data_IF_540277824280
#
_entry.id   IF_540277824280
#
_cell.length_a   1.000
_cell.length_b   1.000
_cell.length_c   1.000
_cell.angle_alpha   90.00
_cell.angle_beta   90.00
_cell.angle_gamma   90.00
#
_symmetry.space_group_name_H-M   'P 1'
#
loop_
_entity.id
_entity.type
_entity.pdbx_description
1 polymer ?
#
# COMPACT_ATOMS: atom_id res chain seq x y z
N UNK A 1 -4.03 12.52 -22.67
CA UNK A 1 -2.97 13.10 -22.64
C UNK A 1 -2.86 14.03 -22.61
N UNK A 2 -3.54 15.25 -23.55
CA UNK A 2 -3.32 16.72 -23.51
C UNK A 2 -3.45 17.43 -22.30
N UNK A 3 -5.57 16.50 -21.86
CA UNK A 3 -6.20 17.56 -20.44
C UNK A 3 -5.70 17.10 -19.36
N UNK A 4 -4.48 16.64 -18.98
CA UNK A 4 -4.25 15.97 -18.02
C UNK A 4 -2.59 17.17 -17.52
N UNK A 5 -2.40 17.84 -18.46
CA UNK A 5 -1.80 18.82 -18.59
C UNK A 5 -1.92 20.03 -18.61
N UNK A 6 -3.21 20.33 -18.64
CA UNK A 6 -3.71 21.93 -18.69
C UNK A 6 -4.22 22.28 -16.87
N UNK A 7 -3.81 21.40 -16.34
CA UNK A 7 -4.53 21.68 -14.62
C UNK A 7 -3.38 22.03 -14.10
N UNK A 8 -2.20 22.37 -14.43
CA UNK A 8 -0.88 22.28 -13.37
C UNK A 8 -0.59 24.16 -13.90
N UNK A 9 -1.11 24.86 -14.94
CA UNK A 9 -1.08 25.92 -15.36
C UNK A 9 -1.65 26.95 -14.63
N UNK A 10 -2.51 26.61 -13.63
CA UNK A 10 -3.05 27.74 -12.20
C UNK A 10 -2.30 28.71 -11.91
N UNK A 11 -2.26 29.30 -11.90
CA UNK A 11 -1.76 31.01 -11.79
C UNK A 11 -1.51 31.41 -10.29
N UNK A 12 -0.63 31.07 -9.67
CA UNK A 12 -0.69 31.54 -7.95
C UNK A 12 -1.26 32.90 -7.87
N UNK A 13 -2.57 32.98 -7.74
CA UNK A 13 -2.88 34.72 -7.30
C UNK A 13 -2.73 34.19 -5.43
N UNK A 14 -1.74 35.26 -5.22
CA UNK A 14 -2.09 35.58 -3.60
C UNK A 14 -3.12 35.99 -2.82
N UNK A 15 -3.24 35.36 -2.48
CA UNK A 15 -4.94 35.68 -1.59
C UNK A 15 -4.66 35.73 0.18
N UNK A 16 -4.89 36.05 0.77
CA UNK A 16 -4.74 36.28 2.21
C UNK A 16 -4.24 35.25 3.07
N UNK A 17 -3.52 34.80 3.92
CA UNK A 17 -3.35 34.04 4.87
C UNK A 17 -4.31 33.03 5.44
N UNK A 18 -4.13 32.45 4.86
CA UNK A 18 -5.30 31.20 5.28
C UNK A 18 -4.44 30.14 5.71
N UNK A 19 -4.22 29.74 6.61
CA UNK A 19 -3.31 28.76 7.63
C UNK A 19 -3.83 27.49 7.16
N UNK A 20 -2.40 26.64 6.37
CA UNK A 20 -2.99 25.25 5.80
C UNK A 20 -3.45 24.48 7.30
N UNK A 21 -4.79 23.85 7.26
CA UNK A 21 -5.22 22.92 8.46
C UNK A 21 -5.25 21.50 8.01
N UNK A 22 -3.59 21.03 8.25
CA UNK A 22 -3.58 19.85 8.32
C UNK A 22 -3.95 18.89 9.37
N UNK A 23 -5.26 18.43 9.29
CA UNK A 23 -5.84 18.08 10.45
C UNK A 23 -7.06 17.44 10.20
N UNK A 24 -7.88 16.73 10.66
CA UNK A 24 -9.31 16.26 10.68
C UNK A 24 -9.75 16.89 11.90
N UNK A 25 -11.72 17.02 11.59
CA UNK A 25 -12.07 17.03 12.73
C UNK A 25 -12.26 17.48 14.11
N UNK A 26 -11.06 15.98 14.82
CA UNK A 26 -10.90 15.88 16.29
C UNK A 26 -9.20 16.85 15.99
N UNK A 27 -8.69 17.26 15.05
CA UNK A 27 -7.59 17.79 15.26
C UNK A 27 -6.39 16.69 15.51
N UNK A 28 -7.00 15.72 14.78
CA UNK A 28 -5.88 14.69 13.87
C UNK A 28 -5.20 14.64 12.96
N UNK A 29 -3.47 14.69 13.03
CA UNK A 29 -3.02 14.96 12.29
C UNK A 29 -3.30 14.19 10.69
N UNK A 30 -3.67 14.43 9.17
CA UNK A 30 -3.96 14.12 8.21
C UNK A 30 -2.57 13.34 7.65
N UNK A 31 -0.96 13.60 8.55
CA UNK A 31 -0.09 12.32 8.10
C UNK A 31 -0.39 11.43 8.58
N UNK A 32 -0.90 10.77 9.32
CA UNK A 32 -1.20 9.55 10.58
C UNK A 32 -1.61 8.74 8.99
N UNK A 33 -2.52 9.39 7.60
CA UNK A 33 -2.95 8.34 6.61
C UNK A 33 -2.38 7.62 6.15
N UNK A 34 -2.84 6.16 5.88
CA UNK A 34 -2.14 5.16 5.19
C UNK A 34 -2.58 5.44 3.74
N UNK A 35 -2.87 4.17 3.47
CA UNK A 35 -3.63 3.88 2.32
C UNK A 35 -5.16 3.24 2.95
N UNK A 36 -6.20 3.52 1.94
CA UNK A 36 -7.79 3.76 1.99
C UNK A 36 -8.12 4.26 3.82
N UNK A 37 -8.57 4.26 4.51
CA UNK A 37 -8.79 4.53 6.00
C UNK A 37 -7.72 3.91 7.14
N UNK A 38 -6.70 3.21 6.40
CA UNK A 38 -5.62 3.18 7.15
C UNK A 38 -4.97 4.32 8.22
N UNK A 39 -4.18 4.24 9.32
CA UNK A 39 -3.33 4.80 9.97
C UNK A 39 -1.81 4.23 9.83
N UNK A 40 -0.70 5.05 9.70
CA UNK A 40 0.22 4.97 9.82
C UNK A 40 0.88 5.41 11.38
N UNK A 41 2.26 5.86 11.46
CA UNK A 41 3.02 6.26 12.76
C UNK A 41 3.49 7.97 12.40
N UNK A 42 3.15 8.49 13.03
CA UNK A 42 3.07 10.44 12.81
C UNK A 42 4.55 10.51 12.53
N UNK A 43 5.41 9.29 13.24
CA UNK A 43 6.95 10.24 13.24
C UNK A 43 7.58 9.72 11.89
N UNK A 44 7.09 8.99 11.01
CA UNK A 44 7.33 8.42 9.95
C UNK A 44 6.65 8.60 8.75
N UNK A 45 6.24 10.31 8.78
CA UNK A 45 5.12 10.38 7.26
C UNK A 45 5.39 9.86 5.77
N UNK A 46 3.96 9.96 4.64
CA UNK A 46 4.91 9.33 3.55
C UNK A 46 5.43 10.54 2.45
N UNK A 47 6.23 10.44 1.89
CA UNK A 47 6.65 11.31 1.23
C UNK A 47 5.43 11.99 0.33
N UNK A 48 5.02 13.34 0.30
CA UNK A 48 3.84 14.12 -0.02
C UNK A 48 4.26 15.67 -0.28
N UNK A 49 3.71 16.17 -0.94
CA UNK A 49 3.27 17.83 -1.29
C UNK A 49 2.00 18.25 -1.30
N UNK A 50 1.80 19.49 -0.67
CA UNK A 50 0.77 19.95 0.03
C UNK A 50 0.87 21.29 -0.66
N UNK A 51 -0.56 21.59 -1.34
CA UNK A 51 -0.28 23.38 -1.24
C UNK A 51 -2.25 23.44 -1.79
N UNK A 52 -1.88 24.43 -1.17
CA UNK A 52 -3.62 25.20 -1.52
C UNK A 52 -3.43 25.96 -2.73
N UNK A 53 -5.34 25.44 -3.04
CA UNK A 53 -5.86 26.08 -4.36
C UNK A 53 -7.64 26.42 -3.59
N UNK A 54 -7.20 27.62 -3.46
CA UNK A 54 -8.46 28.17 -2.83
C UNK A 54 -8.68 28.16 -1.39
N UNK A 55 -9.82 27.53 -1.08
CA UNK A 55 -10.21 26.27 0.34
C UNK A 55 -10.13 25.11 0.01
N UNK A 56 -9.11 24.32 -0.95
CA UNK A 56 -9.00 23.18 -1.20
C UNK A 56 -7.64 22.96 -0.88
N UNK A 57 -7.39 22.20 0.13
CA UNK A 57 -6.01 21.23 0.26
C UNK A 57 -5.82 20.14 -0.64
N UNK A 58 -4.66 20.35 -1.66
CA UNK A 58 -4.37 19.64 -2.68
C UNK A 58 -2.87 18.88 -1.68
N UNK A 59 -2.86 17.49 -2.05
CA UNK A 59 -1.97 16.94 -1.82
C UNK A 59 -1.66 15.47 -2.78
N UNK A 60 -0.60 15.61 -3.23
CA UNK A 60 0.20 14.55 -3.85
C UNK A 60 1.40 13.94 -3.60
N UNK A 61 1.50 12.48 -3.96
CA UNK A 61 2.21 11.80 -3.99
C UNK A 61 2.47 10.49 -5.09
N UNK A 62 3.49 9.56 -5.04
CA UNK A 62 3.67 8.61 -5.70
C UNK A 62 5.04 7.95 -5.86
N UNK A 63 4.67 6.83 -6.53
CA UNK A 63 6.50 6.66 -6.72
C UNK A 63 6.36 5.89 -7.90
N UNK A 64 7.81 6.08 -8.97
CA UNK A 64 7.95 5.17 -9.96
C UNK A 64 9.22 4.77 -9.86
N UNK A 65 9.21 3.12 -9.92
CA UNK A 65 10.07 2.69 -10.68
C UNK A 65 10.37 1.93 -11.83
N UNK A 66 11.67 2.54 -12.51
CA UNK A 66 12.11 1.52 -13.24
C UNK A 66 13.17 0.44 -13.27
N UNK A 67 12.96 -0.51 -13.70
CA UNK A 67 13.78 -1.58 -13.19
C UNK A 67 14.08 -2.93 -14.07
N UNK A 68 14.92 -3.46 -13.86
CA UNK A 68 15.21 -4.94 -14.46
C UNK A 68 15.15 -6.13 -13.32
N UNK A 69 14.31 -6.89 -13.34
CA UNK A 69 14.38 -7.83 -12.44
C UNK A 69 14.56 -9.24 -13.20
N UNK A 70 14.91 -9.96 -12.22
CA UNK A 70 15.62 -11.30 -12.73
C UNK A 70 15.47 -12.09 -11.60
N UNK A 71 14.95 -13.51 -11.70
CA UNK A 71 14.35 -14.61 -11.49
C UNK A 71 15.27 -16.17 -11.35
N UNK A 72 15.87 -16.33 -10.46
CA UNK A 72 16.97 -17.96 -10.79
C UNK A 72 16.05 -19.02 -11.28
N UNK A 73 16.94 -20.12 -11.34
CA UNK A 73 16.23 -21.55 -11.33
C UNK A 73 15.34 -21.66 -12.76
N UNK A 74 14.47 -22.48 -12.51
CA UNK A 74 13.93 -23.57 -13.84
C UNK A 74 12.09 -22.54 -13.87
N UNK A 75 11.72 -22.06 -13.27
CA UNK A 75 10.12 -21.09 -13.26
C UNK A 75 10.95 -19.71 -12.77
N UNK A 76 12.16 -19.16 -13.16
CA UNK A 76 12.70 -17.88 -12.85
C UNK A 76 12.25 -17.12 -14.69
N UNK A 77 12.53 -15.92 -14.42
CA UNK A 77 12.47 -15.05 -15.44
C UNK A 77 13.01 -13.91 -15.20
N UNK A 78 12.73 -12.99 -16.25
CA UNK A 78 13.79 -11.88 -16.24
C UNK A 78 12.74 -10.89 -16.92
N UNK A 79 12.76 -9.91 -16.49
CA UNK A 79 11.37 -8.59 -17.38
C UNK A 79 12.21 -7.14 -16.68
N UNK A 80 12.31 -6.53 -18.12
CA UNK A 80 12.51 -4.79 -17.81
C UNK A 80 11.06 -3.94 -17.90
N UNK A 81 10.90 -3.33 -16.74
CA UNK A 81 9.43 -2.65 -16.71
C UNK A 81 9.59 -1.58 -15.57
N UNK A 82 8.56 -0.84 -15.14
CA UNK A 82 8.31 0.38 -14.43
C UNK A 82 6.60 -0.16 -13.59
N UNK A 83 7.25 -0.24 -12.11
CA UNK A 83 6.42 0.15 -11.16
C UNK A 83 5.85 1.50 -10.61
N UNK A 84 5.19 1.49 -10.77
CA UNK A 84 4.28 3.64 -10.20
C UNK A 84 2.85 3.53 -10.24
N UNK A 85 2.69 4.63 -9.12
CA UNK A 85 1.45 4.83 -8.86
C UNK A 85 1.78 6.54 -8.74
N UNK A 86 0.99 6.93 -8.50
CA UNK A 86 0.70 8.50 -8.27
C UNK A 86 -0.70 8.84 -7.52
N UNK A 87 -0.82 9.60 -6.55
CA UNK A 87 -2.10 9.77 -5.75
C UNK A 87 -2.36 11.08 -5.76
N UNK A 88 -3.66 12.54 -6.04
CA UNK A 88 -4.04 13.36 -5.54
C UNK A 88 -5.20 13.39 -4.63
N UNK A 89 -5.21 14.16 -3.48
CA UNK A 89 -6.17 13.74 -2.53
C UNK A 89 -6.52 15.69 -2.72
N UNK A 90 -7.70 15.63 -2.43
CA UNK A 90 -8.21 17.24 -2.92
C UNK A 90 -8.69 17.03 -0.98
N UNK A 91 -8.98 18.17 -0.25
CA UNK A 91 -9.50 18.20 0.78
C UNK A 91 -10.14 19.36 1.25
N UNK A 92 -11.53 19.63 1.91
CA UNK A 92 -11.97 20.84 2.68
C UNK A 92 -12.92 20.73 3.42
N UNK A 93 -12.79 21.96 4.39
CA UNK A 93 -14.02 22.00 5.48
C UNK A 93 -15.36 22.36 4.36
N UNK A 94 -16.58 21.35 5.29
CA UNK A 94 -17.92 21.22 4.68
C UNK A 94 -18.14 20.69 5.73
N UNK A 95 -19.80 21.23 5.46
CA UNK A 95 -20.90 20.75 6.56
C UNK A 95 -20.74 20.73 7.91
N UNK A 96 -19.70 20.84 8.40
CA UNK A 96 -18.78 21.33 9.51
C UNK A 96 -18.15 20.07 10.12
N UNK A 97 -17.79 19.14 9.26
CA UNK A 97 -16.67 18.17 9.05
C UNK A 97 -15.42 18.48 7.61
N UNK A 98 -14.98 17.42 7.45
CA UNK A 98 -13.92 17.56 6.39
C UNK A 98 -14.43 16.77 5.44
N UNK A 99 -14.37 17.05 3.99
CA UNK A 99 -14.59 16.15 3.25
C UNK A 99 -13.40 15.68 2.10
N UNK A 100 -13.71 15.31 1.59
CA UNK A 100 -11.84 14.73 0.54
C UNK A 100 -12.42 14.04 -0.62
N UNK A 101 -11.82 14.30 -1.66
CA UNK A 101 -11.53 13.49 -2.81
C UNK A 101 -10.08 13.20 -3.12
N UNK A 102 -10.46 11.49 -3.67
CA UNK A 102 -9.03 10.92 -3.99
C UNK A 102 -8.85 10.39 -5.44
N UNK A 103 -7.91 10.54 -5.96
CA UNK A 103 -7.66 9.34 -7.13
C UNK A 103 -6.06 9.23 -7.02
N UNK A 104 -6.27 7.64 -7.09
CA UNK A 104 -5.05 6.76 -7.21
C UNK A 104 -4.42 6.06 -8.79
N UNK A 105 -3.76 5.96 -9.46
CA UNK A 105 -3.52 5.68 -10.90
C UNK A 105 -2.11 4.97 -10.80
N UNK A 106 -2.37 4.01 -11.62
CA UNK A 106 -0.60 3.23 -12.38
C UNK A 106 -0.79 2.57 -13.20
N UNK A 107 -0.15 2.61 -14.26
CA UNK A 107 0.45 2.75 -15.61
C UNK A 107 0.65 1.32 -15.53
N UNK A 108 0.81 0.52 -14.62
CA UNK A 108 1.52 -0.58 -14.55
C UNK A 108 0.76 -1.83 -15.63
N UNK A 109 -0.45 -1.39 -16.21
CA UNK A 109 -0.65 -2.35 -17.07
C UNK A 109 -0.19 -2.09 -18.43
N UNK A 110 0.65 -0.53 -18.58
CA UNK A 110 1.45 -0.22 -19.97
C UNK A 110 2.93 -0.78 -19.72
N UNK A 111 2.99 -0.98 -18.58
CA UNK A 111 4.69 -1.05 -18.12
C UNK A 111 5.24 -2.29 -17.84
N UNK A 112 4.65 -2.80 -17.28
CA UNK A 112 4.98 -4.50 -16.66
C UNK A 112 4.24 -5.89 -17.74
N UNK A 113 3.27 -5.35 -18.10
CA UNK A 113 2.43 -6.41 -19.06
C UNK A 113 0.75 -7.00 -18.37
N UNK A 114 0.09 -7.15 -18.72
CA UNK A 114 -1.04 -7.81 -18.41
C UNK A 114 -0.93 -9.05 -17.60
N UNK A 115 0.23 -10.05 -17.38
CA UNK A 115 1.00 -11.13 -17.05
C UNK A 115 1.64 -10.53 -15.61
N UNK A 116 1.66 -9.72 -15.39
CA UNK A 116 2.73 -8.64 -14.32
C UNK A 116 4.11 -8.98 -14.57
N UNK A 117 5.02 -9.00 -13.30
CA UNK A 117 6.70 -9.40 -13.12
C UNK A 117 6.96 -10.24 -12.55
N UNK A 118 8.13 -10.77 -13.05
CA UNK A 118 8.32 -12.27 -12.33
C UNK A 118 8.48 -12.23 -10.91
N UNK A 119 8.00 -13.09 -10.10
CA UNK A 119 8.37 -13.21 -8.71
C UNK A 119 8.23 -14.42 -8.21
N UNK A 120 9.87 -15.45 -7.88
CA UNK A 120 8.99 -16.80 -7.24
C UNK A 120 8.07 -17.34 -6.38
N UNK A 121 7.80 -18.25 -6.47
CA UNK A 121 6.52 -18.24 -5.34
C UNK A 121 5.29 -17.85 -5.20
N UNK A 122 5.20 -16.25 -6.24
CA UNK A 122 3.73 -15.53 -5.72
C UNK A 122 3.12 -16.42 -6.49
N UNK A 123 2.33 -16.24 -6.04
CA UNK A 123 0.42 -16.54 -6.57
C UNK A 123 -0.84 -15.28 -6.60
N UNK A 124 -1.69 -16.10 -7.27
CA UNK A 124 -2.90 -14.91 -6.90
C UNK A 124 -3.72 -14.56 -8.44
N UNK A 125 -4.51 -14.65 -8.41
CA UNK A 125 -4.98 -13.66 -9.78
C UNK A 125 -5.15 -15.14 -10.96
N UNK A 126 -5.66 -14.62 -11.78
CA UNK A 126 -5.09 -15.42 -13.26
C UNK A 126 -5.35 -14.27 -14.67
N UNK A 127 -4.72 -15.40 -15.84
CA UNK A 127 -4.48 -14.52 -17.00
C UNK A 127 -5.00 -15.48 -18.42
N UNK A 128 -5.87 -15.07 -18.81
CA UNK A 128 -6.37 -16.30 -19.73
C UNK A 128 -6.57 -17.68 -19.43
N UNK A 129 -7.48 -17.49 -18.33
CA UNK A 129 -7.80 -18.62 -17.57
C UNK A 129 -7.05 -19.46 -17.18
N UNK A 130 -5.66 -18.89 -16.50
CA UNK A 130 -4.86 -19.80 -16.34
C UNK A 130 -4.26 -18.89 -14.84
N UNK A 131 -4.06 -20.01 -13.60
CA UNK A 131 -3.40 -18.92 -12.79
C UNK A 131 -1.58 -18.43 -13.12
N UNK A 132 -2.02 -17.19 -12.40
CA UNK A 132 -0.02 -16.53 -12.57
C UNK A 132 0.37 -17.31 -11.11
N UNK A 133 1.48 -17.94 -11.69
CA UNK A 133 2.33 -18.49 -10.48
C UNK A 133 3.81 -18.26 -11.08
N UNK A 134 4.54 -17.70 -9.66
CA UNK A 134 5.89 -16.80 -10.22
C UNK A 134 5.76 -16.15 -10.77
N UNK A 135 4.84 -15.51 -10.64
CA UNK A 135 4.49 -13.88 -10.88
C UNK A 135 3.15 -12.93 -10.17
N UNK A 136 3.61 -11.68 -10.22
CA UNK A 136 2.79 -11.02 -9.42
C UNK A 136 2.14 -10.32 -10.76
N UNK A 137 0.69 -10.35 -10.49
CA UNK A 137 0.02 -9.46 -11.39
C UNK A 137 0.25 -8.01 -11.17
N UNK A 138 0.10 -7.01 -12.40
CA UNK A 138 0.16 -5.09 -12.29
C UNK A 138 -0.97 -5.00 -11.50
N UNK A 139 -0.76 -4.01 -10.74
CA UNK A 139 -2.15 -2.92 -10.35
C UNK A 139 -2.77 -2.44 -11.66
N UNK A 140 -4.44 -2.13 -11.10
CA UNK A 140 -5.05 -1.49 -11.69
C UNK A 140 -4.41 0.07 -12.39
N UNK A 141 -5.11 0.32 -13.49
CA UNK A 141 -4.98 2.28 -13.77
C UNK A 141 -6.01 2.73 -12.57
N UNK A 142 -6.96 2.42 -12.30
CA UNK A 142 -7.65 2.91 -11.39
C UNK A 142 -7.91 2.21 -9.68
N UNK A 143 -6.62 2.25 -9.50
CA UNK A 143 -6.41 1.73 -8.04
C UNK A 143 -7.03 2.70 -6.69
N UNK A 144 -7.50 3.85 -6.74
CA UNK A 144 -8.15 4.69 -6.29
C UNK A 144 -9.19 5.40 -6.74
N UNK A 145 -10.66 5.71 -6.93
CA UNK A 145 -11.36 6.73 -6.55
C UNK A 145 -12.63 6.80 -5.71
N UNK A 146 -12.22 7.68 -5.05
CA UNK A 146 -12.90 7.85 -3.25
C UNK A 146 -13.22 9.01 -3.30
N UNK A 147 -14.33 9.14 -2.41
CA UNK A 147 -14.48 10.30 -1.56
C UNK A 147 -14.88 9.90 -0.14
N UNK A 148 -14.19 10.42 1.40
CA UNK A 148 -14.62 10.91 2.34
C UNK A 148 -15.26 11.64 3.04
N UNK A 149 -15.84 11.55 3.94
CA UNK A 149 -16.36 13.01 4.60
C UNK A 149 -16.08 12.41 6.40
N UNK A 150 -15.60 13.23 7.05
CA UNK A 150 -15.08 13.20 8.26
C UNK A 150 -15.92 14.24 9.26
N UNK A 151 -16.47 13.73 10.48
CA UNK A 151 -17.43 14.75 11.37
C UNK A 151 -16.87 13.98 12.93
N UNK A 152 -16.55 15.21 13.26
CA UNK A 152 -17.01 15.52 15.14
C UNK A 152 -18.31 15.11 15.79
N UNK A 153 -18.18 14.15 16.41
CA UNK A 153 -19.63 14.16 17.43
C UNK A 153 -19.67 15.00 18.47
N UNK A 154 -18.56 14.78 19.08
CA UNK A 154 -17.87 15.76 20.36
C UNK A 154 -16.19 16.28 19.93
N UNK A 155 -15.94 16.15 20.93
CA UNK A 155 -14.21 16.82 21.22
C UNK A 155 -13.17 15.40 20.87
N UNK A 156 -14.14 14.59 21.69
CA UNK A 156 -13.18 13.07 21.49
C UNK A 156 -13.80 11.97 21.08
N UNK A 157 -14.73 12.04 19.77
CA UNK A 157 -15.43 11.11 19.33
C UNK A 157 -15.59 11.76 17.56
N UNK A 158 -15.61 11.43 16.97
CA UNK A 158 -15.41 11.09 14.88
C UNK A 158 -16.52 10.45 14.39
N UNK A 159 -16.94 10.48 13.64
CA UNK A 159 -17.48 9.63 12.72
C UNK A 159 -17.36 9.81 11.17
N UNK A 160 -16.81 8.66 10.18
CA UNK A 160 -16.72 8.65 9.04
C UNK A 160 -17.45 7.90 8.41
N UNK A 161 -17.04 8.46 7.16
CA UNK A 161 -18.21 7.21 5.54
C UNK A 161 -16.67 7.44 4.65
N UNK A 162 -16.58 6.71 3.94
CA UNK A 162 -15.70 6.44 2.63
C UNK A 162 -16.33 5.59 1.72
N UNK A 163 -16.80 6.40 0.33
CA UNK A 163 -16.96 5.38 -0.62
C UNK A 163 -16.36 5.48 -2.03
N UNK A 164 -15.99 4.77 -2.38
CA UNK A 164 -15.26 4.31 -3.55
C UNK A 164 -15.85 3.32 -4.50
N UNK A 165 -15.95 3.82 -5.96
CA UNK A 165 -15.72 2.61 -7.38
C UNK A 165 -14.80 1.96 -7.63
N UNK A 166 -13.61 1.98 -6.62
CA UNK A 166 -12.32 1.77 -6.88
C UNK A 166 -11.53 2.26 -5.49
N UNK A 167 -11.12 1.09 -4.89
CA UNK A 167 -10.62 1.57 -3.31
C UNK A 167 -9.85 0.27 -2.18
N UNK A 168 -9.89 0.75 -1.15
CA UNK A 168 -9.27 -0.23 -0.21
C UNK A 168 -10.79 -0.54 1.22
N UNK A 169 -11.45 -1.57 1.14
CA UNK A 169 -12.21 -1.78 2.45
C UNK A 169 -11.09 -1.82 3.54
N UNK A 170 -12.26 -1.72 4.50
CA UNK A 170 -11.97 -1.95 6.11
C UNK A 170 -11.46 -3.22 6.35
N UNK A 171 -10.12 -3.71 5.69
CA UNK A 171 -9.56 -5.13 5.51
C UNK A 171 -8.34 -5.06 5.25
N UNK A 172 -7.65 -5.92 6.45
CA UNK A 172 -6.10 -5.94 6.21
C UNK A 172 -5.36 -5.00 6.66
N UNK A 173 -4.02 -4.70 6.46
CA UNK A 173 -3.15 -3.40 7.32
C UNK A 173 -2.75 -2.63 5.87
N UNK A 174 -2.16 -1.49 6.44
CA UNK A 174 -1.51 -0.55 5.24
C UNK A 174 -1.17 -1.12 3.86
N UNK A 175 -1.69 -1.19 2.53
CA UNK A 175 -1.05 -1.78 1.67
C UNK A 175 0.55 -1.42 1.88
N UNK A 176 0.73 -2.36 1.00
CA UNK A 176 2.91 -2.39 0.87
C UNK A 176 3.31 -1.12 0.71
N UNK A 177 2.82 -0.51 -0.73
CA UNK A 177 3.39 0.48 -1.19
C UNK A 177 3.13 2.25 -0.53
N UNK A 178 2.23 2.03 0.74
CA UNK A 178 1.81 2.62 1.61
C UNK A 178 2.48 2.56 2.53
N UNK A 179 2.97 1.35 3.53
CA UNK A 179 3.87 1.24 4.72
C UNK A 179 5.41 2.23 4.91
N UNK A 180 5.20 2.79 5.88
CA UNK A 180 6.99 3.33 5.91
C UNK A 180 7.69 2.66 5.73
N UNK A 181 7.49 1.17 6.18
CA UNK A 181 8.65 -0.11 6.01
C UNK A 181 9.07 -0.66 4.76
N UNK A 182 7.81 0.06 3.58
CA UNK A 182 7.95 -0.87 2.41
C UNK A 182 8.37 -0.29 1.37
N UNK A 183 7.81 1.14 1.48
CA UNK A 183 7.67 2.40 0.34
C UNK A 183 8.59 2.44 -0.81
N UNK A 184 9.97 1.61 -0.45
CA UNK A 184 11.44 2.06 -1.08
C UNK A 184 11.64 0.27 -1.77
N UNK A 185 10.62 -0.31 -1.29
CA UNK A 185 10.45 -1.54 -1.97
C UNK A 185 9.47 -2.33 -3.17
N UNK A 186 9.81 -2.25 -4.49
CA UNK A 186 8.71 -2.44 -5.54
C UNK A 186 8.01 -3.52 -5.26
N UNK A 187 8.44 -4.85 -4.81
CA UNK A 187 8.29 -5.97 -5.02
C UNK A 187 7.04 -6.15 -3.82
N UNK A 188 5.92 -6.83 -4.19
CA UNK A 188 4.57 -6.94 -3.40
C UNK A 188 5.09 -8.28 -2.45
N UNK A 189 4.85 -8.19 -1.31
CA UNK A 189 5.32 -9.31 -0.46
C UNK A 189 4.46 -10.48 -1.04
N UNK A 190 5.49 -11.88 -0.47
CA UNK A 190 5.07 -12.58 -0.77
C UNK A 190 3.59 -13.33 -0.31
N UNK A 191 3.32 -12.75 0.75
CA UNK A 191 2.07 -13.02 1.63
C UNK A 191 1.39 -11.77 0.86
N UNK A 192 1.19 -11.35 -0.01
CA UNK A 192 -0.05 -10.39 -0.25
C UNK A 192 -1.30 -10.51 -0.20
N UNK A 193 -1.87 -11.46 -0.65
CA UNK A 193 -3.20 -12.68 -1.10
C UNK A 193 -3.44 -13.16 0.38
N UNK A 194 -3.09 -12.78 1.27
CA UNK A 194 -3.25 -13.14 2.90
C UNK A 194 -3.35 -12.27 3.65
N UNK A 195 -2.74 -10.68 3.40
CA UNK A 195 -2.33 -9.83 4.07
C UNK A 195 -3.16 -8.52 3.25
N UNK A 196 -3.15 -7.93 2.13
CA UNK A 196 -3.77 -6.51 2.13
C UNK A 196 -3.90 -6.88 0.03
N UNK A 197 -4.24 -7.76 0.06
CA UNK A 197 -4.80 -7.79 -1.48
C UNK A 197 -5.66 -7.15 -1.99
N UNK A 198 -6.83 -6.95 -1.05
CA UNK A 198 -7.59 -6.23 -1.31
C UNK A 198 -7.37 -4.76 -1.62
N UNK A 199 -6.67 -3.98 -1.38
CA UNK A 199 -6.24 -2.66 -1.13
C UNK A 199 -6.59 -1.84 -2.81
N UNK A 200 -6.69 -2.60 -3.41
CA UNK A 200 -7.46 -2.53 -4.95
C UNK A 200 -9.11 -3.29 -4.91
N UNK A 201 -10.09 -2.88 -4.54
CA UNK A 201 -11.26 -3.82 -4.82
C UNK A 201 -12.77 -2.84 -5.18
N UNK A 202 -13.62 -3.05 -5.92
CA UNK A 202 -14.35 -2.25 -6.51
C UNK A 202 -15.67 -2.62 -5.91
N UNK A 203 -16.42 -1.19 -6.21
CA UNK A 203 -17.22 -0.83 -4.73
C UNK A 203 -17.12 -1.09 -3.78
N UNK A 204 -16.76 -0.05 -2.89
CA UNK A 204 -16.43 -0.05 -1.77
C UNK A 204 -17.31 1.09 -0.90
N UNK A 205 -17.85 0.45 0.53
CA UNK A 205 -18.27 1.67 0.95
C UNK A 205 -18.27 1.39 2.97
N UNK A 206 -17.46 1.76 3.05
CA UNK A 206 -17.16 1.69 4.52
C UNK A 206 -17.65 2.64 5.71
N UNK A 207 -17.98 2.69 6.50
CA UNK A 207 -18.56 3.51 7.70
C UNK A 207 -17.74 3.12 8.69
N UNK A 208 -17.19 4.22 9.83
CA UNK A 208 -16.54 4.17 11.14
C UNK A 208 -16.83 5.47 12.00
N UNK A 209 -16.34 4.92 13.12
CA UNK A 209 -16.04 5.60 14.57
C UNK A 209 -14.66 5.85 14.99
N UNK A 210 -14.49 6.64 15.35
CA UNK A 210 -12.58 7.28 15.61
C UNK A 210 -12.86 8.09 16.94
N UNK A 211 -11.65 7.79 17.70
CA UNK A 211 -11.29 9.11 18.56
C UNK A 211 -9.54 9.16 18.21
N UNK A 212 -8.96 10.33 19.02
CA UNK A 212 -7.51 10.41 19.04
C UNK A 212 -6.69 9.51 18.78
N UNK A 213 -6.85 8.27 19.40
CA UNK A 213 -5.83 7.02 19.26
C UNK A 213 -6.45 5.41 18.89
N UNK A 214 -7.76 5.79 18.69
CA UNK A 214 -8.12 4.63 17.95
C UNK A 214 -9.65 4.59 16.99
N UNK A 215 -9.57 3.93 16.57
CA UNK A 215 -10.26 3.72 15.34
C UNK A 215 -11.29 2.21 15.10
N UNK A 216 -12.76 2.60 14.75
CA UNK A 216 -13.63 0.54 14.45
C UNK A 216 -14.18 1.28 13.31
N UNK A 217 -13.95 0.08 12.41
CA UNK A 217 -14.48 0.28 10.49
C UNK A 217 -15.06 -0.64 10.55
N UNK A 218 -16.19 -0.70 9.47
CA UNK A 218 -16.89 -1.75 8.88
C UNK A 218 -16.79 -1.50 7.43
N UNK A 219 -16.66 -2.05 6.59
CA UNK A 219 -16.99 -2.31 4.91
C UNK A 219 -17.76 -3.03 4.29
N UNK A 220 -18.57 -2.66 3.56
CA UNK A 220 -19.43 -3.29 2.22
C UNK A 220 -18.48 -3.47 0.75
N UNK A 221 -17.98 -4.75 0.25
CA UNK A 221 -17.68 -4.73 -1.30
C UNK A 221 -17.57 -5.34 -1.86
N UNK A 222 -17.27 -5.39 -2.92
CA UNK A 222 -16.76 -6.54 -4.13
C UNK A 222 -15.55 -7.35 -3.47
N UNK A 223 -15.23 -8.89 -3.09
CA UNK A 223 -14.49 -9.67 -2.52
C UNK A 223 -13.64 -9.99 -3.85
N UNK A 224 -14.08 -10.13 -5.04
CA UNK A 224 -13.61 -10.56 -6.48
C UNK A 224 -11.99 -9.95 -6.33
N UNK A 225 -11.20 -10.78 -6.50
CA UNK A 225 -9.92 -9.81 -7.47
C UNK A 225 -10.00 -8.87 -8.74
N UNK A 226 -9.34 -7.61 -8.98
CA UNK A 226 -9.74 -7.30 -9.98
C UNK A 226 -9.63 -8.25 -11.33
N UNK A 227 -10.24 -8.23 -12.47
CA UNK A 227 -10.02 -9.20 -13.81
C UNK A 227 -8.96 -8.55 -14.32
N UNK A 228 -8.90 -9.57 -15.93
CA UNK A 228 -7.51 -9.21 -16.77
C UNK A 228 -7.80 -7.61 -17.33
N UNK A 229 -8.91 -7.18 -17.26
CA UNK A 229 -9.02 -5.66 -17.85
C UNK A 229 -8.84 -4.62 -17.41
N UNK A 230 -7.05 -4.19 -16.78
CA UNK A 230 -7.08 -3.46 -16.04
C UNK A 230 -6.88 -2.17 -16.53
N UNK A 231 -7.70 -1.67 -17.22
CA UNK A 231 -8.23 -0.36 -17.45
C UNK A 231 -9.44 0.49 -17.52
N UNK A 232 -10.37 -0.51 -16.73
CA UNK A 232 -11.92 -0.15 -16.24
C UNK A 232 -12.18 -0.10 -14.94
N UNK A 233 -13.26 -0.51 -14.88
CA UNK A 233 -14.06 -0.61 -13.72
C UNK A 233 -14.67 -2.36 -13.66
N UNK A 234 -14.58 -3.09 -12.82
CA UNK A 234 -15.16 -4.05 -12.83
C UNK A 234 -16.45 -4.00 -12.01
N UNK A 235 -17.09 -5.30 -12.14
CA UNK A 235 -18.79 -5.04 -11.69
C UNK A 235 -18.75 -5.15 -10.09
N UNK A 236 -19.68 -3.87 -9.60
CA UNK A 236 -19.21 -3.38 -8.46
C UNK A 236 -20.40 -4.08 -7.33
N UNK A 237 -20.13 -5.16 -6.60
CA UNK A 237 -21.10 -6.18 -5.97
C UNK A 237 -20.85 -5.86 -4.84
N UNK A 238 -21.43 -6.12 -3.95
CA UNK A 238 -21.79 -5.26 -2.73
C UNK A 238 -22.01 -6.52 -1.60
N UNK A 239 -21.23 -7.58 -2.03
CA UNK A 239 -21.29 -9.11 -0.85
C UNK A 239 -20.61 -10.01 -0.38
N UNK A 240 -19.27 -9.31 -0.10
CA UNK A 240 -18.31 -9.16 0.88
C UNK A 240 -18.56 -8.28 2.01
N UNK A 241 -17.29 -8.53 3.17
CA UNK A 241 -17.81 -8.02 4.44
C UNK A 241 -16.67 -7.62 4.98
N UNK A 242 -16.27 -6.41 6.19
CA UNK A 242 -14.95 -6.78 6.88
C UNK A 242 -14.97 -5.85 8.20
N UNK A 243 -14.33 -5.99 8.68
CA UNK A 243 -14.50 -5.03 9.98
C UNK A 243 -12.78 -4.43 10.22
N UNK A 244 -12.36 -3.41 10.75
CA UNK A 244 -10.79 -3.46 11.09
C UNK A 244 -11.17 -2.75 12.75
N UNK A 245 -10.58 -2.69 13.34
CA UNK A 245 -10.11 -1.93 14.52
C UNK A 245 -8.34 -1.43 14.36
N UNK A 246 -8.06 -0.20 15.00
CA UNK A 246 -6.83 0.31 15.09
C UNK A 246 -6.96 1.33 15.81
N UNK A 247 -5.63 1.03 16.36
CA UNK A 247 -4.84 1.75 17.42
C UNK A 247 -3.71 2.68 17.05
N UNK A 248 -3.67 4.16 17.60
CA UNK A 248 -2.55 4.79 17.57
C UNK A 248 -2.26 5.45 18.88
N UNK A 249 -1.03 4.65 19.66
CA UNK A 249 -0.69 4.42 20.85
C UNK A 249 0.00 5.81 21.56
N UNK A 250 1.18 6.46 20.42
CA UNK A 250 1.67 7.09 20.35
C UNK A 250 2.02 7.68 19.02
N UNK A 251 3.14 8.65 18.93
CA UNK A 251 3.56 8.82 17.41
C UNK A 251 4.51 7.97 16.53
N UNK A 252 5.02 7.09 17.74
CA UNK A 252 5.08 5.87 16.81
C UNK A 252 5.04 4.48 16.93
N UNK A 253 3.76 4.52 17.32
CA UNK A 253 3.34 3.06 17.26
C UNK A 253 2.30 3.12 16.77
N UNK A 254 1.64 1.95 15.52
CA UNK A 254 0.33 2.21 15.17
C UNK A 254 -0.05 0.05 15.33
N UNK A 255 -1.13 0.40 15.84
CA UNK A 255 -1.63 -1.09 15.60
C UNK A 255 -2.74 -1.61 14.92
N UNK A 256 -3.16 -2.31 14.15
CA UNK A 256 -4.43 -2.69 13.10
C UNK A 256 -4.66 -4.31 13.15
N UNK A 257 -6.21 -4.78 13.72
CA UNK A 257 -6.56 -5.93 13.56
C UNK A 257 -7.60 -5.91 12.73
N UNK A 258 -8.14 -6.91 11.93
CA UNK A 258 -8.87 -7.02 10.82
C UNK A 258 -9.26 -8.49 10.95
N UNK A 259 -10.91 -8.71 10.04
CA UNK A 259 -11.39 -9.79 9.92
C UNK A 259 -12.37 -9.07 8.70
N UNK A 260 -12.41 -10.18 7.48
CA UNK A 260 -13.41 -10.06 6.54
C UNK A 260 -13.53 -11.60 6.00
N UNK A 261 -15.27 -11.34 5.43
CA UNK A 261 -15.42 -12.02 4.29
C UNK A 261 -15.34 -12.14 2.84
N UNK A 262 -14.79 -12.82 2.39
CA UNK A 262 -14.38 -12.62 0.70
C UNK A 262 -15.36 -13.25 -0.07
N UNK A 263 -16.33 -12.77 -0.64
CA UNK A 263 -16.97 -13.91 -1.21
C UNK A 263 -16.45 -14.01 -3.14
N UNK A 264 -16.24 -15.34 -3.42
CA UNK A 264 -15.90 -16.18 -4.65
C UNK A 264 -14.35 -14.82 -5.10
N UNK A 265 -13.20 -14.91 -4.37
CA UNK A 265 -12.38 -13.75 -4.57
C UNK A 265 -11.67 -14.16 -5.76
N UNK A 266 -11.31 -15.58 -5.87
CA UNK A 266 -10.51 -16.30 -7.47
C UNK A 266 -11.70 -16.39 -8.10
N UNK A 267 -11.21 -15.72 -9.83
CA UNK A 267 -12.32 -16.12 -10.92
C UNK A 267 -11.90 -17.63 -11.46
N UNK A 268 -10.87 -18.47 -11.15
CA UNK A 268 -11.10 -19.41 -11.40
C UNK A 268 -11.90 -20.87 -10.49
N UNK A 269 -11.68 -20.00 -9.35
CA UNK A 269 -12.86 -20.58 -7.99
C UNK A 269 -14.34 -19.68 -7.91
N UNK A 270 -15.07 -19.68 -8.57
CA UNK A 270 -15.85 -18.90 -8.28
C UNK A 270 -17.33 -19.41 -7.26
N UNK A 271 -17.00 -20.43 -7.06
CA UNK A 271 -17.80 -21.05 -5.50
C UNK A 271 -17.21 -20.69 -4.43
N UNK A 272 -15.93 -20.69 -4.33
CA UNK A 272 -15.41 -20.65 -3.07
C UNK A 272 -15.41 -19.13 -2.58
N UNK A 273 -15.13 -19.27 -1.19
CA UNK A 273 -15.09 -18.02 -0.27
C UNK A 273 -14.07 -17.89 0.68
N UNK A 274 -13.14 -16.88 1.22
CA UNK A 274 -12.42 -16.64 2.03
C UNK A 274 -13.00 -16.47 2.92
N UNK A 275 -12.38 -16.79 4.42
CA UNK A 275 -12.29 -15.75 5.30
C UNK A 275 -11.05 -15.38 5.88
N UNK A 276 -10.04 -14.30 5.76
CA UNK A 276 -8.98 -13.64 5.75
C UNK A 276 -9.39 -12.90 7.29
N UNK A 277 -8.25 -13.07 7.84
CA UNK A 277 -7.88 -12.41 9.56
C UNK A 277 -6.56 -11.78 9.56
N UNK A 278 -6.54 -10.75 9.75
CA UNK A 278 -5.23 -9.87 9.49
C UNK A 278 -4.58 -9.13 11.20
N UNK A 279 -3.33 -9.12 11.52
CA UNK A 279 -2.96 -8.37 12.22
C UNK A 279 -1.65 -7.61 12.17
N UNK A 280 -0.96 -6.44 12.52
CA UNK A 280 0.13 -5.70 11.83
C UNK A 280 -0.25 -4.67 13.24
N UNK A 281 1.63 -4.62 13.69
CA UNK A 281 2.42 -3.34 14.31
C UNK A 281 2.88 -2.90 12.94
N UNK A 282 2.96 -0.98 13.59
CA UNK A 282 3.92 0.00 12.52
C UNK A 282 4.33 0.54 14.16
N UNK A 283 6.01 0.40 13.48
CA UNK A 283 6.71 1.03 14.45
C UNK A 283 7.45 2.15 13.62
N UNK A 284 7.70 3.50 13.66
CA UNK A 284 8.34 4.08 13.22
C UNK A 284 9.03 5.25 14.13
N UNK A 285 10.45 5.75 14.07
CA UNK A 285 10.88 6.69 15.04
C UNK A 285 11.85 7.19 13.94
N UNK A 286 12.37 8.68 14.32
CA UNK A 286 13.65 9.39 13.47
C UNK A 286 15.05 9.03 14.21
N UNK A 287 15.62 8.65 13.22
CA UNK A 287 17.71 8.58 13.66
C UNK A 287 18.60 9.52 13.43
N UNK A 288 18.91 9.99 13.96
CA UNK A 288 19.63 11.37 14.33
C UNK A 288 18.92 12.75 14.03
N UNK A 289 19.38 13.18 12.99
CA UNK A 289 19.11 14.91 12.83
C UNK A 289 17.80 13.71 11.11
N UNK A 290 18.31 13.55 10.44
CA UNK A 290 17.68 13.52 9.09
C UNK A 290 17.41 12.02 8.49
N UNK A 291 17.68 11.23 9.90
CA UNK A 291 17.28 9.67 8.94
C UNK A 291 15.97 9.44 9.58
N UNK A 292 15.30 8.08 9.55
CA UNK A 292 14.55 7.54 10.22
C UNK A 292 14.35 6.43 9.47
N UNK A 293 13.60 5.14 10.68
CA UNK A 293 13.49 4.18 10.57
C UNK A 293 11.40 3.82 11.10
N UNK A 294 11.32 2.94 9.93
CA UNK A 294 9.83 2.13 10.13
C UNK A 294 10.17 0.86 10.16
N UNK A 295 9.14 -0.03 10.88
CA UNK A 295 9.27 -1.20 10.63
C UNK A 295 7.79 -1.87 10.97
N UNK A 296 7.61 -3.10 10.16
CA UNK A 296 6.29 -3.88 10.46
C UNK A 296 6.64 -5.00 10.38
N UNK A 297 5.32 -5.80 11.47
CA UNK A 297 5.60 -6.75 12.03
C UNK A 297 4.01 -6.97 11.62
N UNK A 298 3.85 -7.89 10.41
CA UNK A 298 2.29 -8.04 9.98
C UNK A 298 2.07 -10.12 9.82
N UNK A 299 1.19 -10.42 10.38
CA UNK A 299 0.53 -11.55 10.52
C UNK A 299 -1.39 -11.30 9.37
N UNK A 300 -1.01 -12.47 8.52
CA UNK A 300 -2.35 -12.23 8.16
C UNK A 300 -2.97 -14.15 7.59
N UNK A 301 -3.69 -14.39 7.55
CA UNK A 301 -4.27 -15.83 7.68
C UNK A 301 -5.43 -16.05 6.62
N UNK A 302 -5.55 -16.70 5.58
CA UNK A 302 -6.97 -17.11 4.88
C UNK A 302 -7.55 -18.50 5.33
N UNK A 303 -8.54 -18.79 5.70
CA UNK A 303 -9.16 -19.75 5.57
C UNK A 303 -9.85 -20.10 4.36
N UNK A 304 -10.16 -21.54 3.77
CA UNK A 304 -10.54 -21.46 2.13
C UNK A 304 -10.83 -23.10 2.42
N UNK A 305 -11.75 -23.54 1.89
CA UNK A 305 -12.36 -24.97 1.90
C UNK A 305 -11.78 -26.15 2.68
N UNK A 306 -11.64 -25.18 4.28
CA UNK A 306 -11.55 -26.61 5.20
C UNK A 306 -10.14 -26.11 5.67
N UNK A 307 -9.36 -25.39 5.11
CA UNK A 307 -7.71 -25.78 5.11
C UNK A 307 -7.93 -23.95 5.74
N UNK A 308 -6.62 -24.17 6.62
CA UNK A 308 -6.37 -22.44 7.35
C UNK A 308 -4.99 -22.07 6.82
N UNK A 309 -4.17 -21.24 6.22
CA UNK A 309 -2.88 -21.21 5.72
C UNK A 309 -2.29 -19.66 5.94
N UNK A 310 -1.32 -19.48 6.74
CA UNK A 310 -0.52 -18.57 7.40
C UNK A 310 0.49 -17.81 6.75
N UNK A 311 0.61 -16.39 6.81
CA UNK A 311 1.47 -15.14 6.06
C UNK A 311 2.18 -14.94 7.23
N UNK A 312 3.34 -14.61 7.55
CA UNK A 312 4.13 -13.69 8.54
C UNK A 312 5.36 -12.89 7.51
N UNK A 313 5.26 -11.77 7.85
CA UNK A 313 6.75 -10.78 7.37
C UNK A 313 6.82 -9.63 8.83
N UNK A 314 8.02 -9.51 8.58
CA UNK A 314 8.86 -8.82 9.08
C UNK A 314 9.47 -7.66 8.07
N UNK A 315 9.35 -6.66 8.01
CA UNK A 315 10.21 -5.73 7.04
C UNK A 315 10.88 -4.15 7.80
N UNK A 316 11.88 -3.96 7.43
CA UNK A 316 12.02 -2.70 7.80
C UNK A 316 12.58 -1.78 6.58
N UNK A 317 12.61 -0.16 6.33
CA UNK A 317 13.37 0.63 5.75
C UNK A 317 13.85 1.72 6.65
N UNK A 318 15.14 1.85 6.43
CA UNK A 318 16.04 2.88 7.34
C UNK A 318 16.21 3.83 6.12
N UNK A 319 15.92 4.94 6.14
CA UNK A 319 17.08 6.38 5.66
C UNK A 319 17.56 6.49 6.52
N UNK A 320 18.73 6.50 6.50
CA UNK A 320 19.99 6.87 7.41
C UNK A 320 20.49 8.10 7.43
N UNK A 321 20.24 8.68 5.90
CA UNK A 321 20.24 9.94 5.81
C UNK A 321 19.65 10.48 4.32
N UNK A 322 19.64 11.68 4.28
CA UNK A 322 18.58 12.21 2.96
C UNK A 322 19.30 11.76 1.41
N UNK A 323 20.20 10.33 1.71
CA UNK A 323 20.94 10.10 0.42
C UNK A 323 20.98 8.80 0.33
N UNK A 324 20.79 7.89 1.06
CA UNK A 324 21.26 7.00 1.83
C UNK A 324 20.05 5.73 2.12
N UNK A 325 19.17 5.44 1.70
CA UNK A 325 17.97 4.17 2.26
C UNK A 325 18.50 2.80 2.38
N UNK A 326 18.50 1.79 3.49
CA UNK A 326 18.50 0.63 2.96
C UNK A 326 16.93 -0.03 3.53
N UNK A 327 16.75 -1.05 2.95
CA UNK A 327 15.14 -1.96 3.72
C UNK A 327 15.71 -3.24 3.36
N UNK A 328 14.59 -4.14 3.68
CA UNK A 328 14.51 -5.25 3.63
C UNK A 328 13.35 -5.93 4.33
N UNK A 329 13.16 -7.44 4.22
CA UNK A 329 11.82 -7.97 4.54
C UNK A 329 11.99 -9.96 5.26
N UNK A 330 11.23 -10.24 5.45
CA UNK A 330 11.80 -11.88 6.07
C UNK A 330 10.29 -12.01 6.03
N UNK A 331 9.76 -13.21 5.21
CA UNK A 331 8.76 -13.69 5.08
C UNK A 331 8.84 -15.44 5.15
N UNK A 332 7.56 -15.34 5.78
CA UNK A 332 6.94 -16.92 6.10
C UNK A 332 5.97 -17.04 5.43
N UNK A 333 5.33 -17.82 4.75
CA UNK A 333 4.43 -17.93 3.70
C UNK A 333 4.06 -19.37 3.89
N UNK A 334 2.82 -19.92 4.55
CA UNK A 334 2.16 -21.17 3.57
C UNK A 334 1.50 -21.02 2.18
N UNK A 335 1.86 -22.15 1.28
CA UNK A 335 1.35 -22.13 0.23
C UNK A 335 0.99 -23.58 -0.56
N UNK A 336 -0.26 -23.84 -0.73
CA UNK A 336 -0.64 -24.69 -0.96
C UNK A 336 -0.21 -25.41 -2.28
N UNK A 337 -0.42 -26.82 -2.70
CA UNK A 337 0.20 -26.68 -4.08
C UNK A 337 -0.40 -26.70 -4.88
N UNK A 338 -1.43 -26.23 -4.80
CA UNK A 338 -2.42 -25.07 -6.30
C UNK A 338 -1.88 -24.18 -6.27
N UNK A 339 -1.36 -23.25 -5.59
CA UNK A 339 -1.11 -21.88 -4.89
C UNK A 339 0.24 -21.79 -5.90
N UNK A 340 0.93 -23.06 -5.96
CA UNK A 340 2.28 -23.63 -6.72
C UNK A 340 2.15 -23.61 -7.88
N UNK A 341 0.90 -23.97 -8.62
CA UNK A 341 0.41 -24.82 -9.68
C UNK A 341 0.96 -26.11 -9.90
N UNK A 342 1.19 -26.91 -8.88
CA UNK A 342 1.12 -28.13 -8.32
C UNK A 342 0.39 -29.59 -8.68
N UNK A 343 0.00 -30.84 -9.28
CA UNK A 343 -1.19 -31.25 -9.18
C UNK A 343 -0.89 -32.33 -8.12
N UNK A 344 -0.48 -31.85 -7.08
CA UNK A 344 -0.99 -33.32 -5.75
C UNK A 344 -1.49 -31.80 -4.48
N UNK A 345 -1.87 -32.60 -3.63
CA UNK A 345 -2.38 -32.01 -2.56
C UNK A 345 -1.45 -31.97 -1.04
N UNK A 346 -0.75 -30.72 -1.35
CA UNK A 346 -0.02 -30.62 0.12
C UNK A 346 -0.02 -29.46 0.34
N UNK A 347 0.99 -28.69 1.92
CA UNK A 347 0.81 -27.27 2.09
C UNK A 347 2.18 -27.00 2.16
N UNK A 348 3.03 -26.03 2.23
CA UNK A 348 4.65 -26.18 2.36
C UNK A 348 4.46 -24.84 3.04
N UNK A 349 5.78 -24.31 3.75
CA UNK A 349 6.50 -22.95 4.81
C UNK A 349 7.16 -22.53 3.22
N UNK A 350 7.24 -21.69 2.70
CA UNK A 350 8.10 -21.11 2.24
C UNK A 350 8.74 -19.75 2.99
N UNK A 351 9.89 -19.45 2.35
CA UNK A 351 10.37 -18.33 3.12
C UNK A 351 11.29 -17.23 1.89
N UNK A 352 11.12 -15.73 2.46
CA UNK A 352 11.65 -15.68 1.48
C UNK A 352 12.24 -14.01 1.95
N UNK A 353 14.03 -13.88 2.26
CA UNK A 353 14.47 -12.92 2.57
C UNK A 353 14.99 -11.68 1.30
N UNK A 354 14.50 -10.86 1.46
CA UNK A 354 15.03 -9.48 0.43
C UNK A 354 15.78 -8.53 1.57
N UNK A 355 16.90 -7.71 0.56
CA UNK A 355 17.53 -6.77 1.17
C UNK A 355 17.97 -5.92 0.26
N UNK A 356 17.61 -4.99 0.08
CA UNK A 356 17.84 -3.53 -0.95
C UNK A 356 18.35 -2.37 -0.16
N UNK A 357 19.45 -1.52 -1.04
CA UNK A 357 19.70 -0.39 -0.96
C UNK A 357 19.44 0.76 -2.34
N UNK A 358 19.21 1.85 -1.39
CA UNK A 358 18.76 3.01 -2.81
C UNK A 358 20.03 3.96 -2.17
N UNK A 359 20.55 4.84 -3.23
CA UNK A 359 21.11 6.28 -3.33
C UNK A 359 20.67 6.92 -4.00
N UNK A 360 20.21 8.08 -3.37
CA UNK A 360 19.51 9.26 -4.15
C UNK A 360 20.50 10.26 -4.76
N UNK A 361 20.89 10.45 -6.19
CA UNK A 361 22.01 10.44 -7.41
C UNK A 361 21.71 11.74 -7.67
N UNK A 362 19.66 12.14 -7.20
CA UNK A 362 19.45 13.16 -8.12
C UNK A 362 18.44 14.17 -7.69
N UNK A 363 18.42 15.43 -7.18
CA UNK A 363 17.39 15.90 -6.48
C UNK A 363 16.49 16.90 -7.60
N UNK A 364 15.01 17.65 -7.78
CA UNK A 364 15.08 18.63 -8.22
C UNK A 364 13.68 19.68 -7.39
N UNK A 365 13.37 20.32 -7.82
CA UNK A 365 12.28 21.38 -7.09
C UNK A 365 11.28 20.83 -6.64
N UNK A 366 11.05 19.20 -7.46
CA UNK A 366 9.65 18.53 -7.43
C UNK A 366 10.21 17.25 -7.22
N UNK A 367 10.99 16.83 -7.13
CA UNK A 367 11.37 15.10 -6.43
C UNK A 367 12.61 14.71 -6.29
N UNK A 368 13.19 13.82 -6.20
CA UNK A 368 14.34 12.97 -6.29
C UNK A 368 14.06 11.96 -6.75
N UNK A 369 15.33 11.90 -7.38
CA UNK A 369 16.12 10.51 -8.25
C UNK A 369 16.95 9.48 -7.36
N UNK A 370 16.77 8.05 -7.21
CA UNK A 370 17.92 7.20 -6.70
C UNK A 370 17.65 5.93 -7.46
N UNK A 371 19.31 5.58 -7.56
CA UNK A 371 19.52 3.92 -8.23
C UNK A 371 19.44 3.12 -7.24
N UNK A 372 19.38 1.90 -7.36
CA UNK A 372 19.43 1.12 -6.47
C UNK A 372 19.38 -0.84 -6.81
N UNK A 373 19.71 -1.54 -5.89
CA UNK A 373 19.50 -2.57 -6.36
C UNK A 373 18.79 -3.49 -4.62
N UNK A 374 18.45 -4.49 -5.41
CA UNK A 374 17.93 -5.80 -4.47
C UNK A 374 18.11 -6.95 -4.53
N UNK A 375 18.31 -7.85 -3.89
CA UNK A 375 18.62 -9.60 -3.71
C UNK A 375 17.86 -9.76 -2.87
N UNK A 376 17.15 -11.23 -3.63
CA UNK A 376 15.77 -11.81 -2.78
C UNK A 376 16.62 -13.20 -2.81
N UNK A 377 17.12 -13.84 -1.59
CA UNK A 377 17.09 -15.27 -1.21
C UNK A 377 15.50 -16.32 -0.72
N UNK A 378 15.09 -17.08 -1.49
CA UNK A 378 14.35 -17.54 -1.32
C UNK A 378 14.08 -19.43 -0.36
N UNK A 379 13.76 -19.58 0.53
CA UNK A 379 13.54 -20.93 1.03
C UNK A 379 12.99 -21.84 0.77
N UNK A 380 13.09 -22.79 0.21
CA UNK A 380 11.59 -24.11 0.00
C UNK A 380 12.19 -25.21 0.43
N UNK A 381 11.11 -25.89 0.88
CA UNK A 381 11.16 -27.68 0.98
C UNK A 381 11.83 -28.22 0.29
N UNK A 382 12.39 -29.54 0.54
CA UNK A 382 12.94 -30.42 -0.16
C UNK A 382 12.13 -30.83 -1.58
N UNK A 383 10.86 -30.71 -1.36
CA UNK A 383 9.97 -31.07 -2.02
C UNK A 383 9.86 -30.62 -3.32
N UNK A 384 10.28 -29.09 -3.13
CA UNK A 384 9.81 -28.25 -4.35
C UNK A 384 11.53 -28.24 -5.00
N UNK A 385 12.31 -28.80 -4.31
CA UNK A 385 13.50 -28.33 -5.23
C UNK A 385 13.52 -28.89 -6.75
N UNK A 386 12.93 -30.21 -6.95
CA UNK A 386 12.88 -30.50 -8.45
C UNK A 386 12.55 -29.08 -9.64
N UNK A 387 11.34 -28.78 -8.59
CA UNK A 387 10.16 -27.51 -9.84
C UNK A 387 11.50 -26.34 -9.87
N UNK A 388 11.99 -26.37 -8.32
CA UNK A 388 13.01 -24.63 -8.72
C UNK A 388 14.52 -25.07 -8.42
N UNK A 389 14.71 -26.08 -9.03
CA UNK A 389 16.11 -26.47 -9.61
C UNK A 389 17.16 -26.01 -8.40
N UNK A 390 16.38 -25.63 -6.41
CA UNK A 390 17.54 -25.43 -6.14
C UNK A 390 16.77 -25.10 -4.59
N UNK A 391 17.01 -25.32 -3.53
CA UNK A 391 16.19 -25.35 -2.15
C UNK A 391 16.33 -24.07 -1.33
N UNK A 392 17.22 -23.10 -2.61
CA UNK A 392 17.55 -21.65 -2.04
C UNK A 392 17.48 -21.29 -3.23
N UNK A 393 16.36 -20.90 -3.97
CA UNK A 393 16.58 -19.89 -5.54
C UNK A 393 16.64 -18.31 -4.91
N UNK A 394 17.13 -17.92 -5.87
CA UNK A 394 17.78 -16.55 -5.74
C UNK A 394 16.91 -15.48 -7.25
N UNK A 395 16.96 -14.27 -6.37
CA UNK A 395 16.65 -13.44 -7.45
C UNK A 395 17.03 -12.09 -7.47
N UNK A 396 17.23 -11.43 -7.91
CA UNK A 396 17.59 -9.83 -7.80
C UNK A 396 16.98 -8.85 -8.61
N UNK A 397 17.03 -7.39 -8.54
CA UNK A 397 16.68 -6.36 -8.86
C UNK A 397 17.87 -4.91 -8.98
N UNK A 398 17.77 -4.60 -10.22
CA UNK A 398 18.37 -3.09 -10.79
C UNK A 398 17.32 -2.24 -11.07
N UNK A 399 17.27 -0.85 -9.98
CA UNK A 399 16.24 -0.28 -10.18
C UNK A 399 16.73 1.22 -10.05
N UNK A 400 16.19 2.23 -10.86
CA UNK A 400 15.95 3.75 -11.00
C UNK A 400 14.24 3.99 -9.98
N UNK A 401 14.49 5.00 -9.08
CA UNK A 401 13.62 5.17 -8.16
C UNK A 401 13.18 6.63 -8.31
N UNK A 402 12.01 6.97 -9.11
CA UNK A 402 11.41 8.72 -8.96
C UNK A 402 10.13 8.71 -7.81
N UNK A 403 10.70 10.07 -6.92
CA UNK A 403 9.26 10.48 -5.79
C UNK A 403 9.58 11.65 -5.44
N UNK A 404 8.29 12.18 -4.86
CA UNK A 404 8.13 13.46 -4.56
C UNK A 404 9.63 13.88 -3.19
N UNK A 405 9.66 14.78 -3.38
CA UNK A 405 10.28 15.81 -2.34
C UNK A 405 9.30 15.43 -0.92
N UNK A 406 9.64 14.81 -0.15
CA UNK A 406 9.24 15.20 1.56
C UNK A 406 9.59 16.59 1.42
N UNK A 407 8.13 17.42 1.64
CA UNK A 407 8.16 19.15 2.49
C UNK A 407 8.98 19.04 3.79
N UNK A 408 9.58 19.02 4.30
CA UNK A 408 9.91 19.52 5.11
C UNK A 408 8.56 20.81 6.14
N UNK A 409 7.71 19.90 7.00
CA UNK A 409 6.41 21.30 7.61
C UNK A 409 7.19 22.19 8.18
N UNK A 410 7.00 23.78 7.62
CA UNK A 410 7.73 24.48 8.47
C UNK A 410 5.66 24.64 9.29
N UNK A 411 6.57 23.53 10.19
CA UNK A 411 6.06 24.51 12.08
C UNK A 411 5.69 25.83 11.76
N UNK A 412 4.37 26.05 11.95
CA UNK A 412 4.57 27.87 12.60
C UNK A 412 4.76 27.91 13.59
N UNK A 413 6.11 28.80 13.49
CA UNK A 413 6.56 29.29 14.41
C UNK A 413 5.82 30.20 15.17
N UNK A 414 5.78 29.41 16.80
CA UNK A 414 4.19 30.14 17.61
C UNK A 414 5.20 31.39 17.71
N UNK A 415 4.63 32.39 17.10
CA UNK A 415 4.81 33.82 17.69
C UNK A 415 5.07 33.87 19.61
N UNK A 416 6.75 33.98 19.90
CA UNK A 416 6.71 34.19 21.04
C UNK A 416 5.75 35.93 21.55
N UNK A 417 4.71 35.48 22.31
CA UNK A 417 4.29 36.95 22.90
C UNK A 417 5.58 38.46 23.02
N UNK A 418 5.47 39.31 21.80
CA UNK A 418 6.45 40.44 22.52
C UNK A 418 5.75 41.02 23.76
N UNK A 419 6.98 40.46 24.98
CA UNK A 419 6.56 41.30 26.46
C UNK A 419 7.18 43.12 26.57
N UNK A 420 5.56 43.52 26.75
CA UNK A 420 5.82 45.11 26.81
C UNK A 420 6.27 45.31 28.64
#
# INVERSE_FOLDING_TARGET
MLALLAVLALSVQHSEDMTMKMTDPLGISMERMGSGTTWIPDAVPLPARHTMAGSWLLMWHGFGFVQYDTQGGPRGADQFGSLNWAMLMASRDLLGGRFQARTMLSLDPATVSNRGYPLLLQNGESYRGQPLVDRQHPHEFWMELAVMYERALSPSIGVMAYAAPSGEPALGPVAFMHRPSAMDNPIAPLGHHWQDATHTSFGVVTAGIFGHHWKLEGSVFNGREPNEERWGFDRMRLDSYSGRFSAHLDSNWTFSAGYGYLKSPEALSPDESVHRATASVLQGHKIGRNGQLATTILWGANRHSGKTTHSVLAESEAALDPQNTLFGRVELVQKTAEDLGLAFDSTFTVTALSVGYIREVGRTSWGTVGIGVQGTLNVVPAALDPFYGSRTPIGGMFLVRIRPLHAPHQMAATMAPMGH
#
